data_IF_260109952331
#
_entry.id   IF_260109952331
#
_cell.length_a   1.000
_cell.length_b   1.000
_cell.length_c   1.000
_cell.angle_alpha   90.00
_cell.angle_beta   90.00
_cell.angle_gamma   90.00
#
_symmetry.space_group_name_H-M   'P 1'
#
loop_
_entity.id
_entity.type
_entity.pdbx_description
1 polymer ?
#
# COMPACT_ATOMS: atom_id res chain seq x y z
N UNK A 1 -19.47 8.02 18.57
CA UNK A 1 -18.06 8.02 17.68
C UNK A 1 -17.90 6.69 17.56
N UNK A 2 -17.03 6.63 16.06
CA UNK A 2 -16.58 5.40 15.16
C UNK A 2 -14.97 5.89 15.29
N UNK A 3 -13.94 4.95 15.64
CA UNK A 3 -12.77 5.05 15.22
C UNK A 3 -12.10 4.89 13.61
N UNK A 4 -11.73 6.05 13.63
CA UNK A 4 -11.41 5.51 11.39
C UNK A 4 -10.33 4.66 11.57
N UNK A 5 -9.72 3.80 10.77
CA UNK A 5 -8.97 2.69 10.79
C UNK A 5 -8.52 2.33 9.52
N UNK A 6 -7.12 2.41 8.76
CA UNK A 6 -6.74 3.25 7.47
C UNK A 6 -5.80 3.14 6.84
N UNK A 7 -4.89 1.98 6.18
CA UNK A 7 -3.29 2.21 6.08
C UNK A 7 -3.26 2.13 4.35
N UNK A 8 -1.87 2.03 4.02
CA UNK A 8 -1.33 2.09 2.70
C UNK A 8 0.23 2.24 2.23
N UNK A 9 0.66 0.54 2.98
CA UNK A 9 1.93 0.05 2.47
C UNK A 9 1.78 -1.40 2.43
N UNK A 10 2.36 -2.11 2.46
CA UNK A 10 2.88 -3.90 2.24
C UNK A 10 3.39 -4.32 3.16
N UNK A 11 2.94 -5.05 4.01
CA UNK A 11 3.76 -5.43 5.40
C UNK A 11 3.25 -4.31 6.58
N UNK A 12 2.49 -3.11 6.25
CA UNK A 12 2.36 -2.38 7.41
C UNK A 12 0.91 -2.31 7.45
N UNK A 13 0.53 -1.18 8.78
CA UNK A 13 -1.31 -1.04 8.50
C UNK A 13 -1.06 1.12 8.49
N UNK A 14 -2.30 1.50 9.00
CA UNK A 14 -3.00 3.04 8.87
C UNK A 14 -1.97 4.20 9.99
N UNK A 15 -1.34 3.19 11.17
CA UNK A 15 -0.97 4.15 12.01
C UNK A 15 -0.20 5.01 12.04
N UNK A 16 1.06 4.46 10.99
CA UNK A 16 2.33 4.78 10.89
C UNK A 16 2.03 6.03 9.57
N UNK A 17 1.03 6.07 9.14
CA UNK A 17 0.75 7.34 8.30
C UNK A 17 -0.28 8.29 8.97
N UNK A 18 -0.42 8.11 10.96
CA UNK A 18 -1.05 9.53 11.43
C UNK A 18 -1.02 11.10 11.06
N UNK A 19 0.37 10.95 11.11
CA UNK A 19 1.21 11.80 11.25
C UNK A 19 1.18 13.05 10.22
N UNK A 20 0.75 12.16 9.03
CA UNK A 20 0.24 12.89 7.71
C UNK A 20 -0.82 12.51 7.49
N UNK A 21 -1.87 12.12 7.70
CA UNK A 21 -3.53 12.49 7.87
C UNK A 21 -3.88 13.31 8.67
N UNK A 22 -2.88 13.53 9.82
CA UNK A 22 -3.09 14.68 10.60
C UNK A 22 -2.91 16.26 9.95
N UNK A 23 -1.83 15.80 9.15
CA UNK A 23 -1.45 17.42 8.57
C UNK A 23 -2.15 17.69 7.44
N UNK A 24 -3.10 16.05 7.02
CA UNK A 24 -3.54 17.37 5.83
C UNK A 24 -5.29 17.43 6.51
N UNK A 25 -5.60 16.72 7.17
CA UNK A 25 -6.59 16.98 8.01
C UNK A 25 -7.00 18.82 8.63
N UNK A 26 -5.94 18.79 9.26
CA UNK A 26 -5.25 20.55 9.59
C UNK A 26 -5.51 21.61 8.36
N UNK A 27 -5.30 21.05 7.58
CA UNK A 27 -5.51 22.08 6.37
C UNK A 27 -7.09 21.62 5.51
N UNK A 28 -7.93 21.09 6.15
CA UNK A 28 -8.90 21.19 5.43
C UNK A 28 -9.49 19.99 4.64
N UNK A 29 -8.69 18.99 4.14
CA UNK A 29 -8.76 17.83 3.41
C UNK A 29 -9.56 16.75 4.84
N UNK A 30 -10.31 16.13 3.69
CA UNK A 30 -10.92 15.01 4.47
C UNK A 30 -9.92 13.83 4.28
N UNK A 31 -9.54 13.28 5.14
CA UNK A 31 -8.54 11.62 4.94
C UNK A 31 -9.33 10.39 4.88
N UNK A 32 -9.07 9.96 3.81
CA UNK A 32 -9.56 8.38 3.98
C UNK A 32 -8.75 7.49 3.45
N UNK A 33 -8.11 6.52 4.17
CA UNK A 33 -7.52 5.16 3.70
C UNK A 33 -7.82 4.06 4.39
N UNK A 34 -7.20 2.33 3.93
CA UNK A 34 -8.34 1.31 4.02
C UNK A 34 -6.60 0.66 4.48
N UNK A 35 -7.12 -0.28 5.66
CA UNK A 35 -6.23 -1.57 5.92
C UNK A 35 -6.30 -2.50 4.71
N UNK A 36 -5.34 -2.52 4.06
CA UNK A 36 -5.63 -3.37 2.72
C UNK A 36 -5.43 -4.84 2.98
N UNK A 37 -6.40 -5.70 2.05
CA UNK A 37 -6.85 -7.31 2.68
C UNK A 37 -4.81 -7.41 2.77
N UNK A 38 -5.14 -8.36 3.96
CA UNK A 38 -4.01 -9.33 3.93
C UNK A 38 -2.79 -8.43 5.12
N UNK A 39 -3.43 -7.21 5.29
CA UNK A 39 -2.42 -6.26 5.86
C UNK A 39 -3.34 -5.67 7.04
N UNK A 40 -2.49 -5.63 8.05
CA UNK A 40 -3.51 -4.36 9.58
C UNK A 40 -4.51 -5.38 10.05
N UNK A 41 -5.85 -4.40 10.22
CA UNK A 41 -6.55 -4.91 11.03
C UNK A 41 -7.52 -5.20 10.05
N UNK A 42 -7.72 -5.42 8.64
CA UNK A 42 -8.30 -6.38 7.90
C UNK A 42 -8.05 -7.66 7.72
N UNK A 43 -6.10 -7.97 7.51
CA UNK A 43 -5.46 -9.13 7.62
C UNK A 43 -5.80 -10.17 8.86
N UNK A 44 -5.67 -9.31 10.12
CA UNK A 44 -6.25 -10.08 10.99
C UNK A 44 -7.53 -11.34 11.47
N UNK A 45 -8.33 -10.38 10.72
CA UNK A 45 -9.62 -11.33 10.93
C UNK A 45 -9.43 -12.37 9.28
N UNK A 46 -8.79 -11.21 8.29
CA UNK A 46 -8.89 -12.31 7.33
C UNK A 46 -7.98 -13.32 7.50
N UNK A 47 -7.25 -13.71 8.54
CA UNK A 47 -6.26 -14.58 9.09
C UNK A 47 -6.38 -15.23 9.97
N UNK A 48 -8.19 -15.29 11.02
CA UNK A 48 -8.25 -15.87 11.64
C UNK A 48 -7.56 -15.62 13.31
N UNK A 49 -6.66 -13.75 13.21
CA UNK A 49 -5.97 -13.88 13.96
C UNK A 49 -3.96 -14.20 13.86
N UNK A 50 -3.88 -14.55 12.59
CA UNK A 50 -2.73 -15.59 12.44
C UNK A 50 -1.90 -14.61 12.12
N UNK A 51 -1.11 -13.43 12.86
CA UNK A 51 -0.45 -12.43 12.23
C UNK A 51 0.73 -12.66 11.28
N UNK A 52 1.58 -14.11 11.48
CA UNK A 52 2.29 -14.89 10.82
C UNK A 52 2.01 -15.00 9.49
N UNK A 53 0.36 -15.17 8.79
CA UNK A 53 -0.30 -14.80 7.69
C UNK A 53 -0.60 -13.51 7.16
N UNK A 54 0.00 -12.43 7.35
CA UNK A 54 0.07 -10.83 7.18
C UNK A 54 1.11 -10.47 6.25
N UNK A 55 0.41 -9.58 5.62
CA UNK A 55 1.16 -9.50 3.66
C UNK A 55 0.33 -10.54 2.58
N UNK A 56 0.05 -11.18 3.04
CA UNK A 56 -0.94 -12.37 1.69
C UNK A 56 -2.29 -12.03 1.73
N UNK A 57 -2.43 -11.70 0.36
CA UNK A 57 -3.40 -11.57 0.09
C UNK A 57 -4.61 -12.34 -0.44
N UNK A 58 -5.09 -13.42 -0.18
CA UNK A 58 -5.97 -14.23 -0.18
C UNK A 58 -5.77 -14.71 -1.75
N UNK A 59 -7.64 -15.20 -1.38
CA UNK A 59 -8.39 -15.38 -2.96
C UNK A 59 -8.66 -14.22 -3.64
N UNK A 60 -7.98 -14.39 -5.33
CA UNK A 60 -8.12 -13.26 -5.82
C UNK A 60 -6.77 -12.28 -5.74
N UNK A 61 -5.73 -12.53 -4.84
CA UNK A 61 -4.36 -11.84 -5.17
C UNK A 61 -4.85 -10.19 -5.12
N UNK A 62 -3.52 -10.10 -6.12
CA UNK A 62 -2.92 -8.44 -6.38
C UNK A 62 -4.22 -8.04 -7.26
N UNK A 63 -5.27 -8.69 -7.85
CA UNK A 63 -6.04 -8.33 -8.71
C UNK A 63 -7.16 -7.89 -8.13
N UNK A 64 -7.25 -9.09 -6.50
CA UNK A 64 -8.50 -8.35 -5.82
C UNK A 64 -8.09 -7.07 -5.05
N UNK A 65 -6.80 -7.14 -4.80
CA UNK A 65 -6.25 -5.51 -3.75
C UNK A 65 -6.75 -4.59 -4.54
N UNK A 66 -6.57 -4.70 -6.26
CA UNK A 66 -6.99 -3.52 -6.79
C UNK A 66 -8.26 -2.97 -7.45
N UNK A 67 -8.89 -3.91 -7.19
CA UNK A 67 -10.22 -3.53 -6.87
C UNK A 67 -11.07 -3.45 -5.76
N UNK A 68 -10.53 -3.92 -4.60
CA UNK A 68 -10.61 -3.19 -3.00
C UNK A 68 -10.59 -1.89 -3.03
N UNK A 69 -8.98 -1.32 -3.50
CA UNK A 69 -8.89 0.01 -3.56
C UNK A 69 -9.70 0.93 -4.16
N UNK A 70 -10.14 -0.04 -5.64
CA UNK A 70 -11.30 1.17 -6.21
C UNK A 70 -12.79 0.96 -6.08
N UNK A 71 -12.89 -0.08 -5.72
CA UNK A 71 -14.51 0.22 -4.35
C UNK A 71 -14.18 0.84 -3.60
N UNK A 72 -13.41 1.36 -2.74
CA UNK A 72 -12.91 2.22 -0.96
C UNK A 72 -12.90 3.55 -1.98
N UNK A 73 -12.22 3.77 -3.04
CA UNK A 73 -12.29 5.07 -3.90
C UNK A 73 -13.91 5.37 -3.93
N UNK A 74 -14.81 4.78 -5.06
CA UNK A 74 -16.04 4.80 -5.23
C UNK A 74 -17.10 4.82 -4.11
N UNK A 75 -16.86 4.30 -2.86
CA UNK A 75 -17.55 4.77 -1.61
C UNK A 75 -17.20 6.52 -1.20
N UNK A 76 -15.74 6.74 -1.27
CA UNK A 76 -15.51 7.71 -0.53
C UNK A 76 -16.16 8.88 -1.44
N UNK A 77 -16.29 8.62 -2.87
CA UNK A 77 -17.10 9.63 -3.46
C UNK A 77 -18.63 9.72 -3.25
N UNK A 78 -18.78 8.84 -3.11
CA UNK A 78 -20.30 8.55 -2.31
C UNK A 78 -20.75 9.12 -1.45
N UNK A 79 -19.73 9.33 -0.29
CA UNK A 79 -19.96 10.03 0.82
C UNK A 79 -19.92 11.56 0.82
N UNK A 80 -18.81 11.81 -0.07
CA UNK A 80 -18.54 12.52 -0.24
C UNK A 80 -19.12 13.69 -2.12
N UNK A 81 -20.17 13.69 -2.00
CA UNK A 81 -20.59 13.97 -3.41
C UNK A 81 -19.78 15.55 -3.72
N UNK A 82 -19.51 15.61 -4.78
CA UNK A 82 -18.41 16.99 -5.67
C UNK A 82 -17.82 17.24 -5.39
N UNK A 83 -16.84 16.87 -3.86
CA UNK A 83 -15.67 16.97 -3.87
C UNK A 83 -14.89 16.52 -4.65
N UNK A 84 -13.10 16.92 -4.99
CA UNK A 84 -12.31 16.54 -5.87
C UNK A 84 -11.98 15.40 -4.54
N UNK A 85 -11.82 13.86 -5.27
CA UNK A 85 -10.55 13.08 -4.93
C UNK A 85 -8.94 12.84 -5.30
N UNK A 86 -8.37 12.49 -4.25
CA UNK A 86 -6.85 12.85 -4.48
C UNK A 86 -6.50 11.57 -4.03
N UNK A 87 -6.17 10.72 -5.41
CA UNK A 87 -5.25 9.13 -4.70
C UNK A 87 -3.57 9.42 -4.13
N UNK A 88 -3.47 9.02 -2.89
CA UNK A 88 -2.17 8.92 -2.47
C UNK A 88 -1.64 7.91 -2.16
N UNK A 89 -0.49 7.27 -2.87
CA UNK A 89 -0.24 6.17 -2.90
C UNK A 89 1.45 5.81 -2.82
N UNK A 90 1.74 5.08 -1.49
CA UNK A 90 3.51 4.86 -1.29
C UNK A 90 3.91 3.39 -1.80
N UNK A 91 4.55 3.03 -1.99
CA UNK A 91 5.41 2.24 -2.64
C UNK A 91 4.33 1.09 -3.20
N UNK A 92 4.30 0.11 -2.43
CA UNK A 92 3.38 -1.11 -2.86
C UNK A 92 2.23 -0.56 -3.55
N UNK A 93 1.36 0.49 -2.54
CA UNK A 93 -0.04 1.61 -2.91
C UNK A 93 0.17 1.95 -4.07
N UNK A 94 1.23 2.99 -4.27
CA UNK A 94 1.47 3.98 -5.56
C UNK A 94 1.50 2.67 -6.78
N UNK A 95 2.16 1.36 -6.43
CA UNK A 95 2.10 0.07 -7.91
C UNK A 95 0.83 0.14 -7.80
N UNK A 96 -0.03 -0.11 -7.33
CA UNK A 96 -1.67 -0.26 -7.37
C UNK A 96 -2.61 0.87 -7.91
N UNK A 97 -2.40 1.98 -7.33
CA UNK A 97 -2.36 3.06 -7.92
C UNK A 97 -2.06 3.21 -9.09
N UNK A 98 -0.96 3.30 -9.73
CA UNK A 98 -0.95 3.18 -11.16
C UNK A 98 -1.78 2.09 -12.06
N UNK A 99 -2.15 1.07 -11.12
CA UNK A 99 -3.14 0.02 -11.44
C UNK A 99 -4.32 -0.04 -11.67
N UNK A 100 -4.78 0.88 -10.80
CA UNK A 100 -6.19 1.87 -11.34
C UNK A 100 -6.06 2.67 -12.20
N UNK A 101 -5.29 3.86 -12.06
CA UNK A 101 -5.04 4.96 -12.88
C UNK A 101 -4.76 4.41 -14.80
N UNK A 102 -4.27 3.00 -14.84
CA UNK A 102 -4.24 2.93 -16.12
C UNK A 102 -5.31 2.77 -16.95
N UNK A 103 -6.58 2.47 -16.87
CA UNK A 103 -7.77 2.21 -16.57
C UNK A 103 -8.91 2.48 -16.64
N UNK A 104 -8.58 3.26 -15.63
CA UNK A 104 -9.60 4.38 -14.15
C UNK A 104 -9.43 5.92 -14.04
N UNK A 105 -8.05 6.24 -14.57
CA UNK A 105 -7.62 7.54 -14.35
C UNK A 105 -9.23 9.11 -14.00
N UNK A 106 -10.44 9.15 -14.96
CA UNK A 106 -11.45 9.30 -14.70
C UNK A 106 -11.78 9.32 -13.56
N UNK A 107 -11.49 8.63 -13.04
CA UNK A 107 -12.42 8.32 -10.91
C UNK A 107 -11.49 8.79 -10.49
N UNK A 108 -10.52 9.32 -11.00
CA UNK A 108 -9.65 10.59 -9.69
C UNK A 108 -9.11 12.12 -10.50
N UNK A 109 -9.58 13.06 -9.29
CA UNK A 109 -9.00 14.55 -9.95
C UNK A 109 -7.46 15.02 -9.91
N UNK A 110 -6.85 14.05 -8.32
CA UNK A 110 -5.29 13.99 -9.07
C UNK A 110 -4.64 12.80 -8.32
N UNK A 111 -3.67 12.75 -8.49
CA UNK A 111 -2.74 10.99 -7.82
C UNK A 111 -1.16 11.66 -7.47
N UNK A 112 -0.58 11.29 -6.27
CA UNK A 112 0.30 11.44 -5.62
C UNK A 112 0.87 9.99 -5.08
N UNK A 113 1.94 9.84 -5.90
CA UNK A 113 3.31 8.51 -6.14
C UNK A 113 4.28 8.65 -5.70
N UNK A 114 4.15 8.04 -4.57
CA UNK A 114 5.79 8.48 -3.01
C UNK A 114 6.27 7.04 -3.16
N UNK A 115 7.86 6.99 -3.19
CA UNK A 115 8.72 5.91 -3.45
C UNK A 115 8.23 5.02 -4.12
N UNK A 116 7.89 5.39 -4.96
CA UNK A 116 7.11 4.28 -5.93
C UNK A 116 8.13 4.09 -7.71
N UNK A 117 7.95 2.60 -7.83
CA UNK A 117 8.93 1.97 -9.22
C UNK A 117 7.70 2.04 -10.61
N UNK A 118 8.69 2.35 -11.30
CA UNK A 118 8.39 1.84 -13.09
C UNK A 118 7.98 0.59 -12.92
N UNK A 119 6.71 0.20 -13.54
CA UNK A 119 6.10 -0.99 -14.12
C UNK A 119 6.91 -2.02 -14.77
N UNK A 120 8.02 -2.17 -15.21
CA UNK A 120 8.83 -2.92 -15.81
C UNK A 120 9.06 -3.94 -15.58
N UNK A 121 8.94 -5.19 -16.04
CA UNK A 121 10.34 -6.49 -15.55
C UNK A 121 11.49 -5.99 -15.59
N UNK A 122 12.06 -5.98 -14.23
CA UNK A 122 13.41 -6.05 -13.70
C UNK A 122 13.70 -4.52 -13.40
N UNK A 123 12.51 -3.46 -12.66
CA UNK A 123 12.80 -2.44 -12.17
C UNK A 123 12.13 -2.28 -11.12
N UNK A 124 11.48 -3.24 -10.63
CA UNK A 124 10.80 -3.55 -9.31
C UNK A 124 11.87 -4.75 -8.41
N UNK A 125 12.53 -3.45 -7.51
CA UNK A 125 13.38 -4.75 -6.39
C UNK A 125 12.16 -5.36 -5.44
N UNK A 126 12.25 -6.70 -5.72
CA UNK A 126 10.96 -7.54 -4.77
C UNK A 126 11.57 -8.58 -3.81
N UNK A 127 12.86 -8.26 -3.78
CA UNK A 127 13.84 -9.55 -3.11
C UNK A 127 14.22 -8.65 -1.71
N UNK A 128 15.44 -9.11 -1.15
CA UNK A 128 16.08 -8.49 0.43
C UNK A 128 15.96 -6.83 -0.25
N UNK A 129 15.28 -5.72 0.59
CA UNK A 129 15.77 -4.53 0.15
C UNK A 129 16.56 -4.26 1.20
N UNK A 130 16.62 -4.89 2.79
CA UNK A 130 18.03 -4.78 3.08
C UNK A 130 19.02 -4.82 3.09
N UNK A 131 19.30 -5.90 2.13
CA UNK A 131 20.68 -6.43 1.67
C UNK A 131 21.92 -5.33 1.81
N UNK A 132 21.87 -4.48 1.24
CA UNK A 132 22.40 -2.98 1.16
C UNK A 132 22.61 -2.21 2.74
N UNK A 133 21.76 -2.65 3.48
CA UNK A 133 21.49 -1.52 4.37
C UNK A 133 21.66 -2.50 6.00
N UNK A 134 22.06 -3.27 6.05
CA UNK A 134 22.07 -4.47 6.92
C UNK A 134 23.85 -4.47 7.79
N UNK A 135 24.17 -3.03 7.16
CA UNK A 135 25.24 -2.95 8.00
C UNK A 135 25.20 -1.75 8.64
N UNK A 136 23.82 -1.06 8.69
CA UNK A 136 22.91 0.13 9.36
C UNK A 136 22.78 -0.81 10.92
N UNK A 137 22.20 -1.94 11.31
CA UNK A 137 21.37 -2.67 12.28
C UNK A 137 21.04 -3.52 12.15
N UNK A 138 20.44 -4.52 12.76
CA UNK A 138 20.11 -5.93 13.05
C UNK A 138 18.35 -5.57 13.18
N UNK A 139 17.89 -4.67 12.84
CA UNK A 139 16.12 -5.19 12.65
C UNK A 139 15.51 -5.46 11.31
N UNK A 140 16.11 -5.50 9.82
CA UNK A 140 16.22 -6.10 8.82
C UNK A 140 15.11 -5.07 8.00
N UNK A 141 15.06 -3.64 8.96
CA UNK A 141 14.24 -2.60 8.41
C UNK A 141 14.86 -1.62 7.72
N UNK A 142 16.43 -1.39 8.19
CA UNK A 142 17.08 -0.18 8.15
C UNK A 142 17.13 0.18 6.82
N UNK A 143 16.66 -0.38 5.75
CA UNK A 143 16.50 0.25 4.07
C UNK A 143 14.67 1.06 4.37
N UNK A 144 13.92 1.52 5.34
CA UNK A 144 13.22 2.35 5.24
C UNK A 144 13.33 3.64 5.43
N UNK A 145 14.33 3.92 6.47
CA UNK A 145 14.66 5.50 7.13
C UNK A 145 16.38 5.71 7.25
N UNK A 146 16.77 6.79 7.47
CA UNK A 146 17.91 7.32 8.38
C UNK A 146 17.72 6.89 9.23
N UNK A 147 16.89 7.34 10.30
CA UNK A 147 16.21 7.39 11.59
C UNK A 147 16.28 5.77 11.58
N UNK A 148 17.19 5.73 13.03
CA UNK A 148 16.68 3.83 13.75
C UNK A 148 15.36 3.80 14.00
N UNK A 149 14.93 4.83 15.03
CA UNK A 149 13.93 4.86 15.54
C UNK A 149 12.51 4.38 14.76
N UNK A 150 12.68 4.42 13.29
CA UNK A 150 11.73 4.05 12.25
C UNK A 150 11.87 2.64 12.45
N UNK A 151 12.96 2.39 11.92
CA UNK A 151 12.79 0.63 12.30
C UNK A 151 12.82 0.01 13.26
N UNK A 152 13.32 0.28 14.22
CA UNK A 152 13.35 -0.32 15.64
C UNK A 152 10.95 -0.50 15.47
N UNK A 153 10.44 1.08 15.52
CA UNK A 153 9.22 0.86 15.61
C UNK A 153 8.27 0.46 14.45
N UNK A 154 9.29 0.13 13.60
CA UNK A 154 8.81 -1.13 12.57
C UNK A 154 8.37 -2.32 12.92
N UNK A 155 9.84 -3.12 13.60
CA UNK A 155 10.22 -4.27 13.87
C UNK A 155 9.69 -4.85 15.36
N UNK A 156 9.17 -4.00 15.85
CA UNK A 156 8.42 -3.99 17.27
C UNK A 156 6.70 -4.02 17.26
N UNK A 157 6.66 -3.68 15.73
CA UNK A 157 4.63 -3.54 15.22
C UNK A 157 4.41 -4.73 14.84
N UNK A 158 3.66 -5.63 15.76
CA UNK A 158 2.90 -6.87 15.09
C UNK A 158 1.83 -7.01 14.58
N UNK A 159 1.65 -5.79 14.10
CA UNK A 159 0.60 -5.73 12.89
C UNK A 159 1.40 -5.82 11.01
N UNK A 160 3.08 -5.18 11.51
CA UNK A 160 4.06 -5.50 10.39
C UNK A 160 4.54 -6.68 10.23
N UNK A 161 5.07 -6.79 8.71
CA UNK A 161 5.83 -7.80 7.89
C UNK A 161 7.15 -7.41 7.52
N UNK A 162 8.39 -7.38 7.64
CA UNK A 162 9.29 -8.18 7.08
C UNK A 162 9.46 -9.09 5.93
N UNK A 163 8.89 -9.68 5.70
CA UNK A 163 8.92 -11.37 4.70
C UNK A 163 8.63 -10.34 3.15
N UNK A 164 9.79 -10.69 2.40
CA UNK A 164 10.04 -9.99 0.97
C UNK A 164 8.29 -10.57 0.26
N UNK A 165 8.44 -9.08 -0.52
CA UNK A 165 7.32 -9.60 -1.58
C UNK A 165 7.04 -10.49 -2.25
N UNK A 166 8.26 -10.80 -2.63
CA UNK A 166 8.65 -12.55 -3.59
C UNK A 166 7.57 -13.88 -2.57
N UNK A 167 8.38 -13.60 -1.37
CA UNK A 167 7.70 -14.53 -0.95
C UNK A 167 6.20 -14.46 -0.05
N UNK A 168 5.37 -13.14 -0.19
CA UNK A 168 4.50 -13.01 0.38
C UNK A 168 3.48 -13.25 -0.58
N UNK A 169 3.91 -12.74 -2.13
CA UNK A 169 3.04 -12.74 -3.26
C UNK A 169 3.16 -13.95 -4.08
N UNK A 170 4.47 -14.70 -4.03
CA UNK A 170 4.68 -15.96 -4.73
C UNK A 170 4.75 -15.32 -6.60
N UNK A 171 5.30 -16.23 -7.73
CA UNK A 171 5.05 -15.20 -8.66
C UNK A 171 4.20 -15.15 -9.47
N UNK A 172 2.96 -15.56 -8.84
CA UNK A 172 1.89 -15.39 -10.06
C UNK A 172 1.14 -14.07 -9.75
N UNK A 173 1.52 -13.60 -8.55
CA UNK A 173 1.14 -11.96 -8.10
C UNK A 173 2.14 -11.08 -8.58
N UNK A 174 2.84 -11.37 -8.23
CA UNK A 174 3.90 -10.45 -8.64
C UNK A 174 4.15 -10.27 -9.91
N UNK A 175 3.85 -10.79 -11.05
CA UNK A 175 3.99 -10.75 -12.47
C UNK A 175 2.99 -9.52 -13.02
N UNK A 176 1.68 -9.34 -12.74
CA UNK A 176 0.68 -7.99 -12.77
C UNK A 176 1.70 -6.90 -12.46
N UNK A 177 2.01 -6.91 -11.17
CA UNK A 177 2.73 -5.45 -11.02
C UNK A 177 4.07 -5.04 -11.59
N UNK A 178 4.88 -5.75 -12.53
CA UNK A 178 5.68 -5.54 -13.60
C UNK A 178 5.12 -5.55 -15.15
N UNK A 179 4.24 -5.51 -15.12
CA UNK A 179 3.80 -5.24 -16.24
C UNK A 179 3.04 -3.63 -16.68
N UNK A 180 3.70 -3.21 -17.80
CA UNK A 180 3.82 -1.74 -18.02
C UNK A 180 2.33 -1.43 -18.55
N UNK A 181 1.76 0.09 -18.75
CA UNK A 181 0.26 0.12 -19.09
C UNK A 181 -0.13 -0.65 -20.49
N UNK A 182 -1.23 -0.82 -20.83
CA UNK A 182 -1.45 -1.03 -22.36
C UNK A 182 -1.25 0.14 -22.66
N UNK A 183 -0.73 0.40 -24.15
CA UNK A 183 -0.52 1.53 -25.27
C UNK A 183 -1.99 2.13 -25.46
N UNK A 184 -2.60 2.88 -24.91
CA UNK A 184 -3.68 3.34 -25.17
C UNK A 184 -4.74 2.91 -26.22
N UNK A 185 -5.53 2.51 -26.42
CA UNK A 185 -6.60 3.31 -27.60
C UNK A 185 -7.15 4.04 -27.22
N UNK A 186 -7.01 5.35 -28.20
CA UNK A 186 -7.57 6.89 -27.64
C UNK A 186 -8.82 6.22 -27.71
N UNK A 187 -9.41 7.31 -26.85
CA UNK A 187 -11.08 7.11 -26.98
C UNK A 187 -11.37 8.55 -26.92
#
# INVERSE_FOLDING_TARGET
MREPSSSWRVGEHVDRYAALAGRLAARGYTVYADDHRGHGRTGMPQWNGDAARLGRLGSGGLRAAVRDLRDFGHRIRAENPGLPLVLIGHSWGSLMGQMVLNGHSDEYDAAVLCGTAYRVVGSINSGDLNKRHAHLGATGAEWLSRDPAVAEAFSADPLTTLVPLQKLFGMADAAPASRPPLRGRNR
#
